data_IF_770666791955
#
_entry.id   IF_770666791955
#
_cell.length_a   1.000
_cell.length_b   1.000
_cell.length_c   1.000
_cell.angle_alpha   90.00
_cell.angle_beta   90.00
_cell.angle_gamma   90.00
#
_symmetry.space_group_name_H-M   'P 1'
#
loop_
_entity.id
_entity.type
_entity.pdbx_description
1 polymer ?
#
# COMPACT_ATOMS: atom_id res chain seq x y z
N UNK A 1 9.29 3.49 -38.00
CA UNK A 1 9.94 2.63 -36.91
C UNK A 1 11.32 3.43 -36.36
N UNK A 2 10.96 3.53 -34.82
CA UNK A 2 12.24 4.68 -35.02
C UNK A 2 13.62 3.55 -34.55
N UNK A 3 14.37 3.90 -35.60
CA UNK A 3 15.92 3.52 -35.27
C UNK A 3 16.55 2.82 -33.91
N UNK A 4 16.69 1.76 -34.11
CA UNK A 4 17.36 1.44 -32.57
C UNK A 4 18.40 2.53 -32.02
N UNK A 5 18.57 3.17 -30.50
CA UNK A 5 19.50 3.89 -30.31
C UNK A 5 20.64 3.28 -30.44
N UNK A 6 21.66 4.33 -31.38
CA UNK A 6 22.93 3.60 -31.07
C UNK A 6 23.57 3.22 -29.70
N UNK A 7 24.06 1.98 -29.90
CA UNK A 7 24.58 1.00 -29.13
C UNK A 7 25.70 2.36 -28.68
N UNK A 8 26.22 2.43 -29.24
CA UNK A 8 27.55 3.26 -28.82
C UNK A 8 26.97 4.59 -27.81
N UNK A 9 26.24 4.95 -28.34
CA UNK A 9 25.39 6.29 -27.71
C UNK A 9 24.89 5.99 -26.41
N UNK A 10 24.05 4.90 -26.69
CA UNK A 10 23.70 4.41 -25.55
C UNK A 10 24.74 3.85 -23.80
N UNK A 11 26.01 3.50 -24.37
CA UNK A 11 26.85 3.22 -23.76
C UNK A 11 27.60 4.69 -22.96
N UNK A 12 27.16 5.67 -23.67
CA UNK A 12 27.97 6.68 -23.55
C UNK A 12 27.08 7.73 -22.28
N UNK A 13 26.16 7.63 -22.31
CA UNK A 13 24.90 7.90 -21.14
C UNK A 13 24.40 7.57 -20.55
N UNK A 14 24.96 5.46 -20.07
CA UNK A 14 24.89 5.24 -19.41
C UNK A 14 25.77 5.43 -18.40
N UNK A 15 27.03 5.40 -18.89
CA UNK A 15 28.09 5.79 -17.76
C UNK A 15 28.20 7.31 -17.75
N UNK A 16 27.98 8.39 -18.11
CA UNK A 16 27.60 9.39 -18.02
C UNK A 16 26.57 9.68 -16.52
N UNK A 17 25.75 9.08 -17.00
CA UNK A 17 24.31 8.90 -15.55
C UNK A 17 24.70 8.27 -14.79
N UNK A 18 25.71 6.63 -14.69
CA UNK A 18 26.18 6.99 -13.42
C UNK A 18 26.95 7.44 -12.81
N UNK A 19 28.22 8.06 -13.40
CA UNK A 19 29.07 8.90 -12.94
C UNK A 19 28.65 10.32 -12.10
N UNK A 20 27.69 10.54 -12.39
CA UNK A 20 26.68 11.56 -12.14
C UNK A 20 26.16 11.01 -10.64
N UNK A 21 25.44 10.43 -11.00
CA UNK A 21 24.75 9.49 -9.74
C UNK A 21 25.98 9.37 -8.69
N UNK A 22 27.18 8.73 -9.08
CA UNK A 22 28.29 8.71 -7.97
C UNK A 22 28.59 9.84 -7.41
N UNK A 23 28.48 10.99 -8.16
CA UNK A 23 29.39 12.33 -7.93
C UNK A 23 28.37 12.98 -6.74
N UNK A 24 27.47 12.67 -6.89
CA UNK A 24 25.97 13.14 -6.27
C UNK A 24 25.84 12.86 -4.74
N UNK A 25 26.21 11.16 -4.81
CA UNK A 25 25.83 10.28 -3.68
C UNK A 25 26.48 9.26 -3.85
N UNK A 26 27.76 9.33 -3.21
CA UNK A 26 28.84 8.27 -2.97
C UNK A 26 28.29 6.81 -2.50
N UNK A 27 27.44 7.10 -1.71
CA UNK A 27 26.71 5.83 -1.26
C UNK A 27 25.59 5.01 -2.30
N UNK A 28 25.38 5.91 -3.40
CA UNK A 28 24.51 5.29 -4.50
C UNK A 28 24.80 3.47 -5.23
N UNK A 29 26.00 3.41 -4.91
CA UNK A 29 26.77 1.98 -5.36
C UNK A 29 25.55 1.33 -4.11
N UNK A 30 25.60 1.55 -3.43
CA UNK A 30 24.68 -0.01 -2.36
C UNK A 30 23.10 -0.08 -3.03
N UNK A 31 23.03 0.75 -4.48
CA UNK A 31 21.88 0.88 -4.94
C UNK A 31 21.94 0.22 -6.55
N UNK A 32 23.14 0.78 -7.01
CA UNK A 32 23.01 0.39 -8.32
C UNK A 32 23.86 -1.28 -8.29
N UNK A 33 24.18 -1.61 -7.59
CA UNK A 33 25.40 -2.79 -7.07
C UNK A 33 24.06 -3.87 -6.45
N UNK A 34 22.55 -3.52 -6.07
CA UNK A 34 21.56 -4.35 -5.84
C UNK A 34 21.23 -5.20 -6.94
N UNK A 35 22.40 -6.29 -7.24
CA UNK A 35 21.83 -7.19 -8.38
C UNK A 35 21.28 -8.37 -7.78
N UNK A 36 20.67 -8.34 -6.58
CA UNK A 36 20.37 -9.14 -5.68
C UNK A 36 19.07 -9.83 -7.36
N UNK A 37 18.84 -10.94 -7.11
CA UNK A 37 17.29 -11.51 -7.80
C UNK A 37 16.26 -9.90 -7.61
N UNK A 38 15.34 -9.73 -8.53
CA UNK A 38 14.36 -8.78 -7.68
C UNK A 38 13.79 -10.20 -6.89
N UNK A 39 14.02 -10.18 -5.64
CA UNK A 39 13.50 -11.09 -4.24
C UNK A 39 12.01 -10.35 -4.43
N UNK A 40 11.09 -10.35 -5.19
CA UNK A 40 10.28 -10.36 -4.41
C UNK A 40 9.50 -9.57 -3.69
N UNK A 41 9.67 -7.75 -3.38
CA UNK A 41 9.13 -7.01 -2.59
C UNK A 41 9.20 -7.72 -1.41
N UNK A 42 9.22 -7.17 -0.42
CA UNK A 42 8.28 -7.91 1.09
C UNK A 42 7.02 -7.65 0.71
N UNK A 43 6.36 -8.44 0.72
CA UNK A 43 4.79 -8.34 0.71
C UNK A 43 3.78 -8.00 1.90
N UNK A 44 4.55 -8.08 2.67
CA UNK A 44 3.90 -7.69 3.78
C UNK A 44 3.95 -6.30 4.34
N UNK A 45 5.37 -5.94 4.47
CA UNK A 45 5.87 -4.71 4.16
C UNK A 45 5.44 -3.35 3.20
N UNK A 46 5.37 -4.47 1.75
CA UNK A 46 4.62 -3.23 0.12
C UNK A 46 3.07 -3.02 1.20
N UNK A 47 2.62 -4.52 1.58
CA UNK A 47 0.98 -4.03 1.56
C UNK A 47 0.84 -3.22 2.74
N UNK A 48 1.38 -3.66 4.10
CA UNK A 48 1.40 -2.45 4.96
C UNK A 48 1.60 -1.21 4.82
N UNK A 49 2.30 -0.58 4.07
CA UNK A 49 2.60 0.72 3.86
C UNK A 49 1.86 1.04 2.56
N UNK A 50 0.98 0.63 1.97
CA UNK A 50 0.43 0.84 0.57
C UNK A 50 -1.13 0.54 0.50
N UNK A 51 -1.48 -0.40 1.60
CA UNK A 51 -2.49 -0.87 1.77
C UNK A 51 -4.22 0.52 1.05
N UNK A 52 -3.95 1.42 1.84
CA UNK A 52 -4.66 2.41 1.91
C UNK A 52 -4.99 3.15 0.29
N UNK A 53 -3.94 3.02 -0.45
CA UNK A 53 -4.42 3.24 -1.59
C UNK A 53 -5.28 2.69 -2.51
N UNK A 54 -5.89 3.30 -3.48
CA UNK A 54 -7.19 2.82 -4.18
C UNK A 54 -6.42 2.48 -5.71
N UNK A 55 -5.77 0.97 -5.39
CA UNK A 55 -5.30 0.40 -6.64
C UNK A 55 -5.83 -1.06 -6.80
N UNK A 56 -5.86 -2.10 -8.00
CA UNK A 56 -6.49 -2.85 -8.52
C UNK A 56 -5.37 -4.01 -7.96
N UNK A 57 -6.14 -4.95 -7.66
CA UNK A 57 -4.91 -6.41 -7.16
C UNK A 57 -3.76 -6.96 -8.42
N UNK A 58 -4.30 -6.04 -9.40
CA UNK A 58 -3.10 -6.66 -10.63
C UNK A 58 -2.11 -5.33 -10.69
N UNK A 59 -2.43 -3.97 -9.91
CA UNK A 59 -1.35 -3.22 -9.88
C UNK A 59 -0.18 -3.67 -8.45
N UNK A 60 -1.13 -4.48 -7.45
CA UNK A 60 0.01 -4.64 -6.18
C UNK A 60 0.47 -5.61 -6.85
N UNK A 61 0.14 -6.73 -7.92
CA UNK A 61 1.04 -7.68 -8.11
C UNK A 61 1.80 -7.31 -8.58
N UNK A 62 1.75 -6.27 -10.05
CA UNK A 62 3.14 -5.72 -10.80
C UNK A 62 3.98 -5.16 -10.05
N UNK A 63 3.27 -4.43 -8.81
CA UNK A 63 4.65 -3.42 -8.12
C UNK A 63 5.29 -4.57 -6.97
N UNK A 64 5.04 -5.97 -6.95
CA UNK A 64 5.86 -6.35 -5.92
C UNK A 64 6.34 -7.35 -6.35
N UNK A 65 6.36 -7.44 -8.45
CA UNK A 65 7.35 -7.96 -9.12
C UNK A 65 6.62 -9.31 -9.48
N UNK A 66 5.27 -9.47 -9.02
CA UNK A 66 4.16 -11.25 -9.13
C UNK A 66 3.32 -11.22 -9.89
N UNK A 67 3.43 -12.36 -10.87
CA UNK A 67 1.86 -12.50 -11.39
C UNK A 67 0.87 -12.73 -10.45
N UNK A 68 -0.68 -12.74 -11.29
CA UNK A 68 -1.30 -12.36 -10.08
C UNK A 68 -1.39 -13.52 -9.65
N UNK A 69 -1.55 -14.83 -9.76
CA UNK A 69 -1.71 -15.92 -9.22
C UNK A 69 -0.35 -16.25 -8.21
N UNK A 70 0.34 -16.03 -8.25
CA UNK A 70 1.75 -15.90 -7.23
C UNK A 70 1.53 -14.86 -6.34
N UNK A 71 1.19 -14.23 -6.64
CA UNK A 71 0.29 -12.84 -5.50
C UNK A 71 -0.70 -13.63 -4.66
N UNK A 72 -1.41 -14.31 -5.02
CA UNK A 72 -2.52 -14.61 -5.02
C UNK A 72 -2.21 -15.82 -3.38
N UNK A 73 -1.18 -16.33 -4.08
CA UNK A 73 -0.77 -17.98 -3.35
C UNK A 73 0.10 -17.12 -2.42
N UNK A 74 1.07 -16.61 -2.76
CA UNK A 74 2.01 -15.88 -1.51
C UNK A 74 1.49 -15.46 -0.49
N UNK A 75 0.51 -14.37 -1.05
CA UNK A 75 -0.73 -13.42 0.28
C UNK A 75 -1.40 -14.57 1.07
N UNK A 76 -1.79 -15.58 0.58
CA UNK A 76 -2.21 -16.69 1.26
C UNK A 76 -1.64 -17.48 2.17
N UNK A 77 -0.27 -17.63 1.85
CA UNK A 77 0.61 -18.26 2.64
C UNK A 77 1.17 -17.51 3.71
N UNK A 78 1.32 -16.18 3.63
CA UNK A 78 1.82 -15.15 4.35
C UNK A 78 0.31 -14.95 5.45
N UNK A 79 -0.43 -14.82 4.71
CA UNK A 79 -1.46 -14.11 5.66
C UNK A 79 -2.90 -14.46 5.84
N UNK A 80 -2.88 -16.07 5.46
CA UNK A 80 -4.04 -17.05 5.78
C UNK A 80 -5.58 -16.50 5.15
N UNK A 81 -5.70 -15.67 4.32
CA UNK A 81 -6.43 -14.91 3.78
C UNK A 81 -6.26 -14.61 2.08
N UNK A 82 -7.66 -14.09 1.56
CA UNK A 82 -7.17 -13.38 -0.01
C UNK A 82 -6.95 -11.82 0.46
N UNK A 83 -6.31 -11.64 -0.79
CA UNK A 83 -5.79 -10.14 -0.87
C UNK A 83 -6.75 -9.22 -0.71
N UNK A 84 -7.95 -9.47 -1.47
CA UNK A 84 -9.47 -9.07 -1.31
C UNK A 84 -9.58 -8.35 0.22
N UNK A 85 -9.99 -9.81 0.79
CA UNK A 85 -10.59 -9.88 2.68
C UNK A 85 -9.43 -9.17 3.03
N UNK A 86 -8.22 -9.38 2.86
CA UNK A 86 -7.32 -8.43 3.89
C UNK A 86 -6.92 -7.18 3.47
N UNK A 87 -7.12 -6.65 2.43
CA UNK A 87 -6.98 -4.96 2.01
C UNK A 87 -8.31 -4.76 2.56
N UNK A 88 -9.14 -5.02 2.39
CA UNK A 88 -10.90 -4.45 3.14
C UNK A 88 -10.77 -4.51 4.79
N UNK A 89 -10.49 -5.56 4.59
CA UNK A 89 -10.48 -5.65 6.77
C UNK A 89 -9.08 -4.82 7.01
N UNK A 90 -8.10 -4.30 6.68
CA UNK A 90 -6.72 -3.58 7.03
C UNK A 90 -7.61 -1.64 6.92
N UNK A 91 -8.11 -1.61 5.82
CA UNK A 91 -9.20 -0.80 5.43
C UNK A 91 -9.78 -0.01 6.55
N UNK A 92 -10.73 -0.97 7.25
CA UNK A 92 -11.99 -0.56 8.05
C UNK A 92 -11.28 -0.82 9.43
N UNK A 93 -9.81 -1.80 9.62
CA UNK A 93 -9.15 -1.19 11.02
C UNK A 93 -8.92 0.07 11.27
N UNK A 94 -7.93 1.04 9.68
CA UNK A 94 -8.07 2.27 9.93
C UNK A 94 -8.98 3.26 10.24
N UNK A 95 -9.66 2.31 9.49
CA UNK A 95 -11.04 3.85 9.82
C UNK A 95 -11.83 3.76 10.81
N UNK A 96 -11.94 2.36 11.55
CA UNK A 96 -12.50 2.49 12.94
C UNK A 96 -11.94 3.40 13.51
N UNK A 97 -10.32 3.01 13.74
CA UNK A 97 -9.07 4.04 14.58
C UNK A 97 -9.23 5.32 14.14
N UNK A 98 -9.63 5.45 12.96
CA UNK A 98 -9.77 7.39 13.02
C UNK A 98 -11.26 8.13 13.43
N UNK A 99 -11.89 6.90 13.20
CA UNK A 99 -13.39 7.55 14.27
C UNK A 99 -13.59 7.39 15.91
N UNK A 100 -12.57 6.45 16.21
CA UNK A 100 -12.99 6.13 17.28
C UNK A 100 -12.21 7.22 18.34
N UNK A 101 -10.39 7.54 18.18
CA UNK A 101 -9.52 7.70 18.26
C UNK A 101 -9.40 9.10 18.39
N UNK A 102 -9.59 9.79 17.19
CA UNK A 102 -9.54 10.95 16.12
C UNK A 102 -10.61 11.77 16.22
N UNK A 103 -12.22 10.86 16.29
CA UNK A 103 -13.38 11.84 15.99
C UNK A 103 -13.40 12.20 15.07
N UNK A 104 -12.89 11.55 13.87
CA UNK A 104 -13.36 12.05 12.45
C UNK A 104 -14.55 11.36 11.70
N UNK A 105 -15.53 12.26 11.35
CA UNK A 105 -16.52 11.67 10.61
C UNK A 105 -16.66 10.92 9.95
N UNK A 106 -17.20 9.67 9.63
CA UNK A 106 -17.10 8.52 8.81
C UNK A 106 -17.02 9.22 7.34
N UNK A 107 -18.08 10.30 6.94
CA UNK A 107 -17.63 10.86 5.36
C UNK A 107 -16.39 10.94 5.33
N UNK A 108 -15.78 11.90 6.22
CA UNK A 108 -14.11 12.19 5.99
C UNK A 108 -13.24 11.28 5.92
N UNK A 109 -13.41 10.01 6.41
CA UNK A 109 -12.22 8.51 6.93
C UNK A 109 -12.57 7.93 5.41
N UNK A 110 -13.44 7.97 5.13
CA UNK A 110 -13.56 5.98 3.90
C UNK A 110 -12.55 6.76 2.56
N UNK A 111 -12.41 8.55 2.43
CA UNK A 111 -11.34 8.11 1.40
C UNK A 111 -9.56 8.22 1.69
N UNK A 112 -9.48 8.44 2.56
CA UNK A 112 -8.06 8.08 3.55
C UNK A 112 -8.06 6.64 4.01
N UNK A 113 -8.84 6.13 4.41
CA UNK A 113 -9.00 4.63 4.57
C UNK A 113 -9.02 3.91 2.79
N UNK A 114 -9.02 4.49 1.86
CA UNK A 114 -9.00 3.73 0.48
C UNK A 114 -9.99 3.20 -0.13
N UNK A 115 -11.78 3.64 0.70
CA UNK A 115 -12.47 3.67 -0.13
C UNK A 115 -12.70 4.38 -1.31
N UNK A 116 -13.45 4.05 -2.47
CA UNK A 116 -14.27 5.13 -3.61
C UNK A 116 -15.21 5.61 -3.56
N UNK A 117 -16.10 4.97 -2.48
CA UNK A 117 -17.39 5.39 -2.74
C UNK A 117 -18.15 4.80 -1.11
N UNK A 118 -18.33 6.35 -0.27
CA UNK A 118 -19.51 5.89 0.63
C UNK A 118 -20.39 4.86 0.97
N UNK A 119 -20.81 4.41 0.32
CA UNK A 119 -21.95 3.49 0.16
C UNK A 119 -21.29 2.18 0.66
N UNK A 120 -20.24 1.87 -0.17
CA UNK A 120 -19.42 0.69 0.09
C UNK A 120 -19.18 0.45 0.84
N UNK A 121 -18.32 1.96 1.19
CA UNK A 121 -17.33 2.13 2.96
C UNK A 121 -18.52 1.51 3.89
N UNK A 122 -19.70 1.74 3.97
CA UNK A 122 -20.56 1.88 5.14
C UNK A 122 -21.50 0.58 5.41
N UNK A 123 -21.52 0.34 4.07
CA UNK A 123 -22.08 -1.67 3.86
C UNK A 123 -21.21 -2.49 4.54
N UNK A 124 -19.12 -2.16 4.08
CA UNK A 124 -18.41 -2.76 4.12
C UNK A 124 -18.02 -3.04 6.02
N UNK A 125 -17.60 -2.17 6.60
CA UNK A 125 -17.59 -1.54 7.73
C UNK A 125 -19.20 -1.87 9.14
N UNK A 126 -20.04 -2.10 8.67
CA UNK A 126 -21.43 -2.53 9.17
C UNK A 126 -21.06 -4.05 9.68
N UNK A 127 -20.69 -4.71 8.26
CA UNK A 127 -20.98 -6.07 8.42
C UNK A 127 -19.26 -6.64 8.89
N UNK A 128 -18.05 -5.65 8.86
CA UNK A 128 -16.54 -6.00 9.62
C UNK A 128 -16.79 -6.18 11.29
N UNK A 129 -17.10 -5.00 11.62
CA UNK A 129 -17.14 -4.43 12.56
C UNK A 129 -18.35 -4.87 13.73
N UNK A 130 -19.58 -5.35 13.05
CA UNK A 130 -20.99 -5.86 13.62
C UNK A 130 -21.56 -4.45 14.55
N UNK A 131 -21.01 -3.52 14.21
CA UNK A 131 -21.47 -1.84 14.75
C UNK A 131 -21.21 -0.47 13.76
N UNK A 132 -22.39 -0.29 13.56
CA UNK A 132 -22.61 0.97 12.46
C UNK A 132 -21.06 1.86 12.62
N UNK A 133 -20.96 2.41 11.98
CA UNK A 133 -19.50 3.31 11.78
C UNK A 133 -20.26 4.60 12.44
N UNK A 134 -21.41 4.79 12.49
CA UNK A 134 -21.97 5.99 13.00
C UNK A 134 -22.59 5.78 14.36
N UNK A 135 -22.57 4.94 14.97
CA UNK A 135 -22.81 4.22 16.08
C UNK A 135 -21.73 3.85 17.38
N UNK A 136 -20.11 4.05 16.51
CA UNK A 136 -18.95 3.95 18.06
C UNK A 136 -19.52 5.29 18.61
N UNK A 137 -19.16 4.73 20.08
CA UNK A 137 -19.33 5.68 21.28
C UNK A 137 -18.12 6.66 21.64
N UNK A 138 -18.52 8.14 21.45
CA UNK A 138 -17.80 8.89 21.69
C UNK A 138 -17.59 8.72 23.19
N UNK A 139 -16.41 8.19 23.39
CA UNK A 139 -15.69 7.56 24.54
C UNK A 139 -14.91 8.59 25.03
N UNK A 140 -14.93 9.73 25.50
CA UNK A 140 -14.51 10.42 26.32
C UNK A 140 -15.85 11.22 27.06
N UNK A 141 -17.18 10.78 27.21
CA UNK A 141 -18.02 10.77 28.39
C UNK A 141 -16.94 11.92 29.89
N UNK A 142 -16.56 12.88 30.12
CA UNK A 142 -15.14 13.24 31.46
C UNK A 142 -15.44 12.60 32.32
N UNK A 143 -14.73 11.43 33.11
CA UNK A 143 -14.11 11.27 34.28
C UNK A 143 -13.17 12.19 34.97
N UNK A 144 -13.60 13.45 35.00
CA UNK A 144 -12.99 14.19 35.93
C UNK A 144 -13.77 14.34 37.48
N UNK A 145 -12.48 14.02 38.44
CA UNK A 145 -13.37 13.93 39.91
C UNK A 145 -13.53 11.91 40.24
N UNK A 146 -12.40 11.71 41.35
CA UNK A 146 -12.22 12.54 42.63
C UNK A 146 -10.44 11.59 42.78
#
# INVERSE_FOLDING_TARGET
MADPFPSTIADIKLTEAITILRTIDPSIDHILANFEDPHKLDLINFMEKHYMFNMTLEKFSYLTGRSLSTFHRDFKKKFNASPQKWLTRKRLELAHYQISEKNKKPVEVYLDAGFEYLSHFSFAFKNTMDIHPTKLPNTFEHTNLK
#
